data_IF_396667009507
#
_entry.id   IF_396667009507
#
_cell.length_a   1.000
_cell.length_b   1.000
_cell.length_c   1.000
_cell.angle_alpha   90.00
_cell.angle_beta   90.00
_cell.angle_gamma   90.00
#
_symmetry.space_group_name_H-M   'P 1'
#
loop_
_entity.id
_entity.type
_entity.pdbx_description
1 polymer ?
#
# COMPACT_ATOMS: atom_id res chain seq x y z
N UNK A 1 0.55 10.06 -0.53
CA UNK A 1 0.40 10.05 -1.93
C UNK A 1 0.94 10.90 -2.32
N UNK A 2 0.43 11.90 -2.12
CA UNK A 2 0.69 13.03 -3.18
C UNK A 2 2.33 13.50 -3.50
N UNK A 3 3.00 13.19 -2.34
CA UNK A 3 4.04 13.46 -3.04
C UNK A 3 5.35 12.53 -3.67
N UNK A 4 4.95 11.15 -3.53
CA UNK A 4 5.35 9.95 -3.91
C UNK A 4 5.66 10.19 -5.72
N UNK A 5 4.91 10.61 -6.10
CA UNK A 5 4.79 10.63 -7.54
C UNK A 5 5.08 12.23 -8.41
N UNK A 6 5.90 13.08 -7.00
CA UNK A 6 6.52 14.04 -8.05
C UNK A 6 7.25 13.90 -8.66
N UNK A 7 7.72 14.97 -10.28
CA UNK A 7 8.36 14.86 -10.82
C UNK A 7 7.61 13.61 -11.94
N UNK A 8 7.11 12.80 -11.63
CA UNK A 8 6.45 11.65 -12.73
C UNK A 8 6.14 12.40 -13.75
N UNK A 9 5.78 11.46 -15.09
CA UNK A 9 4.72 12.19 -15.92
C UNK A 9 3.61 11.66 -16.08
N UNK A 10 2.89 11.88 -15.18
CA UNK A 10 1.52 11.42 -14.95
C UNK A 10 0.36 12.10 -15.49
N UNK A 11 -0.46 11.25 -16.20
CA UNK A 11 -1.33 11.46 -17.08
C UNK A 11 -3.15 11.54 -16.20
N UNK A 12 -2.98 10.43 -15.77
CA UNK A 12 -4.12 10.11 -14.85
C UNK A 12 -3.70 9.37 -13.00
N UNK A 13 -4.53 9.95 -12.46
CA UNK A 13 -4.50 9.42 -11.24
C UNK A 13 -5.60 9.12 -10.30
N UNK A 14 -6.35 7.64 -9.66
CA UNK A 14 -7.35 7.62 -9.48
C UNK A 14 -6.76 7.15 -7.62
N UNK A 15 -7.60 7.45 -6.70
CA UNK A 15 -6.99 6.67 -5.42
C UNK A 15 -8.88 6.53 -4.55
N UNK A 16 -8.54 5.45 -4.59
CA UNK A 16 -9.87 4.83 -3.77
C UNK A 16 -9.65 4.02 -2.35
N UNK A 17 -10.31 4.52 -1.67
CA UNK A 17 -9.91 4.18 0.14
C UNK A 17 -11.85 3.45 0.10
N UNK A 18 -11.70 2.41 1.19
CA UNK A 18 -12.50 1.67 1.76
C UNK A 18 -12.39 1.02 3.46
N UNK A 19 -13.20 0.84 4.26
CA UNK A 19 -12.83 -0.02 5.08
C UNK A 19 -14.16 -0.99 5.69
N UNK A 20 -13.75 -1.73 6.39
CA UNK A 20 -14.23 -2.63 6.74
C UNK A 20 -14.69 -2.86 8.02
N UNK A 21 -15.65 -3.44 8.60
CA UNK A 21 -15.88 -3.34 10.18
C UNK A 21 -16.81 -4.46 10.27
N UNK A 22 -15.99 -5.60 11.19
CA UNK A 22 -16.93 -6.89 10.81
C UNK A 22 -17.99 -6.69 12.80
N UNK A 23 -17.24 -5.91 13.42
CA UNK A 23 -17.59 -5.97 14.61
C UNK A 23 -18.40 -4.54 14.49
N UNK A 24 -19.91 -4.22 14.49
CA UNK A 24 -20.50 -2.82 14.69
C UNK A 24 -20.31 -2.35 15.90
N UNK A 25 -19.89 -2.97 16.96
CA UNK A 25 -19.87 -2.25 18.40
C UNK A 25 -18.25 -1.62 18.08
N UNK A 26 -17.54 -1.90 17.54
CA UNK A 26 -15.93 -1.44 17.63
C UNK A 26 -16.09 -0.27 17.13
N UNK A 27 -17.23 0.81 16.86
CA UNK A 27 -16.64 2.19 16.43
C UNK A 27 -15.76 2.91 17.66
N UNK A 28 -14.56 3.74 16.85
CA UNK A 28 -14.65 4.26 15.14
C UNK A 28 -13.24 3.08 14.54
N UNK A 29 -12.52 2.00 15.17
CA UNK A 29 -11.67 2.12 14.56
C UNK A 29 -12.21 0.81 13.47
N UNK A 30 -11.69 0.62 11.98
CA UNK A 30 -12.32 -0.44 11.39
C UNK A 30 -11.34 -1.39 11.46
N UNK A 31 -11.82 -2.67 11.09
CA UNK A 31 -11.04 -3.81 11.32
C UNK A 31 -9.62 -3.71 10.00
N UNK A 32 -10.61 -3.42 8.73
CA UNK A 32 -9.31 -3.46 7.91
C UNK A 32 -9.33 -1.71 6.82
N UNK A 33 -8.68 -1.29 6.69
CA UNK A 33 -8.40 -0.23 5.72
C UNK A 33 -7.61 -0.84 4.80
N UNK A 34 -8.06 -0.57 3.38
CA UNK A 34 -7.50 -0.78 2.36
C UNK A 34 -7.42 0.86 1.48
N UNK A 35 -6.48 0.90 0.92
CA UNK A 35 -6.44 2.54 -0.23
C UNK A 35 -5.87 2.01 -1.34
N UNK A 36 -6.17 2.20 -2.39
CA UNK A 36 -5.62 1.89 -3.76
C UNK A 36 -5.25 2.99 -4.42
N UNK A 37 -4.20 3.28 -5.45
CA UNK A 37 -4.10 4.47 -6.21
C UNK A 37 -3.37 3.66 -7.73
N UNK A 38 -4.03 3.99 -8.47
CA UNK A 38 -3.98 3.88 -10.02
C UNK A 38 -3.44 5.25 -10.62
N UNK A 39 -2.24 4.74 -11.29
CA UNK A 39 -1.09 5.89 -11.30
C UNK A 39 -1.49 5.63 -12.99
N UNK A 40 -1.82 6.49 -14.04
CA UNK A 40 -1.51 6.54 -15.13
C UNK A 40 -0.33 7.42 -15.78
N UNK A 41 0.67 6.49 -16.10
CA UNK A 41 2.04 7.54 -17.09
C UNK A 41 1.57 7.86 -18.55
N UNK A 42 2.89 8.59 -19.07
CA UNK A 42 2.72 8.46 -20.32
C UNK A 42 3.22 7.76 -20.78
N UNK A 43 4.08 6.89 -20.72
CA UNK A 43 4.76 5.64 -21.02
C UNK A 43 4.78 4.29 -20.48
N UNK A 44 4.82 3.10 -21.40
CA UNK A 44 5.34 1.93 -20.38
C UNK A 44 6.85 2.24 -20.12
N UNK A 45 7.57 2.73 -21.35
CA UNK A 45 8.89 3.13 -20.35
C UNK A 45 8.95 4.24 -18.91
N UNK A 46 8.60 4.65 -18.98
CA UNK A 46 8.38 5.28 -17.83
C UNK A 46 7.31 4.84 -16.44
N UNK A 47 6.75 3.98 -17.00
CA UNK A 47 6.04 3.38 -16.03
C UNK A 47 7.38 2.35 -15.35
N UNK A 48 7.82 1.49 -15.59
CA UNK A 48 9.28 0.73 -15.85
C UNK A 48 10.16 1.50 -15.20
N UNK A 49 10.69 2.32 -15.23
CA UNK A 49 11.54 3.82 -14.80
C UNK A 49 11.28 4.00 -13.37
N UNK A 50 9.73 4.51 -13.24
CA UNK A 50 9.09 4.86 -11.86
C UNK A 50 8.94 3.39 -11.07
N UNK A 51 8.39 2.54 -11.39
CA UNK A 51 8.38 1.37 -10.63
C UNK A 51 10.32 0.81 -9.69
N UNK A 52 11.12 1.05 -10.85
CA UNK A 52 12.55 0.22 -10.68
C UNK A 52 12.83 1.64 -9.82
N UNK A 53 12.56 2.89 -9.74
CA UNK A 53 13.06 3.81 -8.79
C UNK A 53 12.44 3.51 -7.05
N UNK A 54 10.97 3.28 -7.33
CA UNK A 54 10.49 2.81 -5.78
C UNK A 54 10.89 1.64 -5.65
N UNK A 55 10.83 0.22 -6.39
CA UNK A 55 11.33 -0.58 -6.01
C UNK A 55 12.92 -0.53 -4.86
N UNK A 56 13.95 0.22 -5.78
CA UNK A 56 15.32 0.47 -5.54
C UNK A 56 15.32 1.60 -3.44
N UNK A 57 13.86 2.17 -3.30
CA UNK A 57 14.00 3.09 -2.52
C UNK A 57 13.45 1.89 -1.15
N UNK A 58 12.47 1.30 -1.61
CA UNK A 58 11.56 0.10 -0.19
C UNK A 58 12.61 -0.78 -0.14
N UNK A 59 13.66 -1.80 -0.84
CA UNK A 59 15.19 -1.98 -0.45
C UNK A 59 16.03 -1.15 0.59
N UNK A 60 15.85 0.00 0.18
CA UNK A 60 16.72 0.78 1.10
C UNK A 60 16.35 0.97 2.31
N UNK A 61 15.16 1.35 2.45
CA UNK A 61 13.97 1.26 3.59
C UNK A 61 13.87 0.06 4.69
N UNK A 62 14.09 -1.20 4.05
CA UNK A 62 13.96 -2.29 4.95
C UNK A 62 14.99 -2.47 6.32
N UNK A 63 14.17 -2.82 7.22
CA UNK A 63 15.01 -2.67 8.78
C UNK A 63 14.57 -1.42 9.49
N UNK A 64 14.33 -0.45 8.66
CA UNK A 64 13.60 0.83 8.96
C UNK A 64 12.71 1.36 10.03
N UNK A 65 12.54 2.13 10.51
CA UNK A 65 11.52 2.97 11.27
C UNK A 65 11.44 4.14 10.78
N UNK A 66 10.07 4.50 9.89
CA UNK A 66 9.94 5.92 9.55
C UNK A 66 9.05 6.63 10.36
N UNK A 67 9.14 7.77 11.28
CA UNK A 67 8.39 7.90 11.58
C UNK A 67 6.86 9.56 11.01
N UNK A 68 5.75 9.45 11.20
CA UNK A 68 4.99 10.50 10.46
C UNK A 68 4.68 10.99 11.67
N UNK A 69 4.95 12.50 11.44
CA UNK A 69 3.60 13.27 12.31
C UNK A 69 2.36 13.43 11.58
N UNK A 70 1.83 13.09 12.81
CA UNK A 70 0.09 13.15 12.59
C UNK A 70 -0.29 14.42 13.50
N UNK A 71 -0.93 15.49 12.86
CA UNK A 71 -0.78 16.74 13.51
C UNK A 71 0.36 17.07 14.92
N UNK A 72 -0.35 18.06 15.31
CA UNK A 72 0.44 18.49 16.33
C UNK A 72 1.29 17.82 17.77
N UNK A 73 1.03 16.24 17.88
CA UNK A 73 0.94 15.62 18.99
C UNK A 73 1.09 14.18 18.75
N UNK A 74 0.96 13.69 17.66
CA UNK A 74 0.89 12.15 17.13
C UNK A 74 1.77 11.64 16.46
N UNK A 75 2.85 11.18 16.97
CA UNK A 75 4.15 10.27 16.42
C UNK A 75 3.35 8.80 16.09
N UNK A 76 3.50 8.81 14.35
CA UNK A 76 2.90 7.17 13.87
C UNK A 76 4.57 6.37 13.21
N UNK A 77 4.78 5.73 13.94
CA UNK A 77 6.07 4.59 13.21
C UNK A 77 5.75 3.78 12.79
N UNK A 78 6.48 3.46 11.36
CA UNK A 78 6.18 2.90 10.14
C UNK A 78 7.43 2.09 10.21
N UNK A 79 7.31 0.30 10.52
CA UNK A 79 8.86 -0.37 10.86
C UNK A 79 8.56 -1.01 9.28
N UNK A 80 9.47 -0.98 8.70
CA UNK A 80 9.57 -2.05 7.88
C UNK A 80 10.48 -3.48 8.15
N UNK A 81 9.64 -4.50 7.87
CA UNK A 81 9.79 -5.45 8.23
C UNK A 81 10.29 -6.92 6.90
N UNK A 82 9.71 -6.14 6.30
CA UNK A 82 10.21 -7.18 4.92
C UNK A 82 9.88 -6.41 3.77
N UNK A 83 10.67 -6.61 2.38
CA UNK A 83 10.56 -6.39 1.13
C UNK A 83 10.64 -8.11 0.10
N UNK A 84 9.96 -7.95 -0.65
CA UNK A 84 10.05 -9.12 -1.62
C UNK A 84 9.68 -8.10 -3.45
N UNK A 85 10.36 -8.63 -4.24
CA UNK A 85 10.25 -7.96 -5.40
C UNK A 85 10.43 -9.05 -6.54
N UNK A 86 9.32 -8.69 -6.99
CA UNK A 86 9.70 -9.91 -8.72
C UNK A 86 9.62 -9.18 -9.83
N UNK A 87 10.27 -8.17 -10.00
CA UNK A 87 10.51 -7.33 -11.30
C UNK A 87 9.52 -6.84 -11.99
N UNK A 88 8.28 -6.47 -12.07
CA UNK A 88 7.20 -5.69 -11.82
C UNK A 88 6.28 -5.87 -10.82
N UNK A 89 6.33 -6.48 -10.01
CA UNK A 89 6.01 -6.06 -8.42
C UNK A 89 6.52 -6.14 -7.20
N UNK A 90 6.61 -5.17 -6.39
CA UNK A 90 7.23 -5.18 -4.70
C UNK A 90 6.19 -5.20 -3.58
N UNK A 91 6.35 -5.81 -2.53
CA UNK A 91 5.77 -6.04 -1.09
C UNK A 91 6.39 -5.79 -0.69
N UNK A 92 5.63 -5.33 0.51
CA UNK A 92 6.30 -4.78 1.95
C UNK A 92 5.51 -5.13 2.76
N UNK A 93 5.83 -5.89 4.14
CA UNK A 93 4.96 -5.25 5.16
C UNK A 93 5.93 -4.54 5.70
N UNK A 94 4.89 -4.09 6.92
CA UNK A 94 5.19 -2.74 7.74
C UNK A 94 4.39 -3.08 9.54
N UNK A 95 4.90 -2.74 10.36
CA UNK A 95 4.40 -2.84 11.58
C UNK A 95 4.04 -0.86 11.80
N UNK A 96 2.88 -0.48 12.27
CA UNK A 96 2.47 0.85 12.04
C UNK A 96 2.24 0.53 13.82
N UNK A 97 2.92 1.91 14.50
CA UNK A 97 3.41 2.29 15.71
C UNK A 97 2.40 3.17 15.98
N UNK A 98 1.89 3.78 17.59
CA UNK A 98 1.14 4.87 17.75
C UNK A 98 0.04 5.33 17.20
N UNK A 99 -0.97 4.44 16.87
CA UNK A 99 -2.38 4.43 16.61
C UNK A 99 -2.79 3.71 18.26
N UNK A 100 -3.80 4.17 19.09
CA UNK A 100 -4.29 3.63 19.99
C UNK A 100 -4.44 2.36 20.16
N UNK A 101 -3.92 1.55 19.79
CA UNK A 101 -4.16 0.13 19.64
C UNK A 101 -3.35 -0.59 20.80
N UNK A 102 -3.20 -1.64 21.28
CA UNK A 102 -2.25 -1.90 22.31
C UNK A 102 -1.26 -3.07 21.69
N UNK A 103 -1.20 -3.25 20.52
CA UNK A 103 -0.30 -3.82 19.48
C UNK A 103 -0.51 -3.24 18.41
N UNK A 104 0.96 -3.37 17.38
CA UNK A 104 1.26 -2.39 15.89
C UNK A 104 -0.05 -3.16 15.08
N UNK A 105 -0.66 -2.30 14.45
CA UNK A 105 -1.18 -2.66 13.20
C UNK A 105 -0.49 -3.52 11.88
N UNK A 106 -0.80 -4.47 11.36
CA UNK A 106 0.08 -5.39 10.19
C UNK A 106 -0.04 -3.77 9.09
N UNK A 107 0.10 -3.61 8.46
CA UNK A 107 0.55 -2.97 6.66
C UNK A 107 0.70 -3.73 5.88
N UNK A 108 -0.14 -4.42 4.90
CA UNK A 108 0.63 -5.19 3.51
C UNK A 108 0.31 -3.70 2.71
N UNK A 109 1.61 -3.62 1.85
CA UNK A 109 1.73 -2.79 0.75
C UNK A 109 2.53 -3.73 -0.29
N UNK A 110 1.78 -2.67 -1.75
CA UNK A 110 1.87 -4.05 -3.15
C UNK A 110 2.53 -2.51 -3.71
N UNK A 111 3.29 -1.98 -4.71
CA UNK A 111 3.11 -1.67 -6.06
C UNK A 111 3.57 -2.41 -7.35
N UNK A 112 2.47 -2.48 -7.63
CA UNK A 112 2.55 -3.23 -9.35
C UNK A 112 2.52 -2.25 -10.58
N UNK A 113 3.54 -3.25 -11.59
CA UNK A 113 3.45 -2.25 -12.87
C UNK A 113 2.91 -2.73 -14.37
N UNK A 114 1.99 -2.83 -14.57
CA UNK A 114 1.15 -3.22 -15.40
C UNK A 114 0.83 -1.97 -16.94
N UNK A 115 1.40 -2.56 -17.70
CA UNK A 115 1.94 -1.56 -18.87
C UNK A 115 2.09 -0.38 -18.79
N UNK A 116 1.66 0.88 -18.87
CA UNK A 116 1.43 2.32 -18.53
C UNK A 116 1.31 2.66 -16.93
N UNK A 117 0.53 1.78 -16.19
CA UNK A 117 0.00 1.93 -15.14
C UNK A 117 0.77 1.57 -13.67
N UNK A 118 1.25 2.47 -12.65
CA UNK A 118 1.52 1.60 -11.04
C UNK A 118 0.24 1.60 -10.57
N UNK A 119 0.13 -0.03 -9.74
CA UNK A 119 -0.99 0.23 -8.89
C UNK A 119 -0.41 0.10 -7.76
N UNK A 120 -0.67 0.92 -7.02
CA UNK A 120 -0.24 1.15 -5.45
C UNK A 120 -0.87 0.91 -4.49
N UNK A 121 -1.32 -0.01 -4.10
CA UNK A 121 -2.14 -0.76 -2.61
C UNK A 121 -1.57 -0.96 -1.61
N UNK A 122 -2.33 -0.62 -0.60
CA UNK A 122 -1.95 -0.75 0.66
C UNK A 122 -3.09 -0.77 1.93
N UNK A 123 -3.14 -2.31 2.63
CA UNK A 123 -4.35 -2.76 3.64
C UNK A 123 -3.81 -3.25 4.67
N UNK A 124 -4.22 -2.15 5.87
CA UNK A 124 -3.40 -1.95 7.01
C UNK A 124 -5.19 -2.80 7.60
N UNK A 125 -3.98 -4.14 8.64
CA UNK A 125 -5.33 -4.82 9.43
C UNK A 125 -5.14 -3.88 10.96
N UNK A 126 -5.94 -3.62 11.55
CA UNK A 126 -6.14 -3.50 12.68
C UNK A 126 -6.66 -4.39 13.71
N UNK A 127 -6.92 -5.58 13.36
CA UNK A 127 -7.40 -6.79 14.00
C UNK A 127 -6.52 -7.17 15.11
N UNK A 128 -6.69 -7.67 16.12
CA UNK A 128 -5.88 -7.90 17.60
C UNK A 128 -5.35 -9.67 17.17
N UNK A 129 -6.16 -10.44 16.45
CA UNK A 129 -6.00 -11.79 16.07
C UNK A 129 -5.02 -11.90 14.62
N UNK A 130 -4.14 -11.87 15.08
CA UNK A 130 -3.02 -12.67 14.10
C UNK A 130 -3.18 -14.33 13.61
N UNK A 131 -4.05 -15.13 14.19
CA UNK A 131 -3.96 -16.22 13.87
C UNK A 131 -4.47 -16.53 12.64
N UNK A 132 -5.42 -15.44 11.99
CA UNK A 132 -5.83 -15.51 10.57
C UNK A 132 -5.36 -14.75 9.75
N UNK A 133 -4.71 -14.72 8.65
CA UNK A 133 -4.07 -13.82 7.60
C UNK A 133 -5.87 -13.76 7.07
N UNK A 134 -6.06 -12.11 6.94
CA UNK A 134 -6.73 -11.44 6.29
C UNK A 134 -6.79 -12.71 4.84
N UNK A 135 -8.32 -13.03 4.66
CA UNK A 135 -8.57 -13.81 3.54
C UNK A 135 -9.27 -12.92 2.58
N UNK A 136 -9.68 -11.96 2.69
CA UNK A 136 -10.70 -10.43 2.36
C UNK A 136 -9.66 -9.52 2.42
N UNK A 137 -9.17 -9.05 1.40
CA UNK A 137 -8.70 -7.71 1.33
C UNK A 137 -7.22 -7.49 1.38
N UNK A 138 -6.48 -8.73 1.44
CA UNK A 138 -4.93 -8.52 1.14
C UNK A 138 -4.56 -7.66 -0.19
N UNK A 139 -3.50 -6.65 0.06
CA UNK A 139 -2.99 -5.51 -0.84
C UNK A 139 -2.56 -6.70 -2.41
N UNK A 140 -2.25 -7.48 -2.39
CA UNK A 140 -1.97 -8.54 -3.86
C UNK A 140 -2.91 -9.27 -4.49
N UNK A 141 -4.16 -9.54 -3.72
CA UNK A 141 -5.58 -10.03 -4.49
C UNK A 141 -6.07 -8.71 -5.66
N UNK A 142 -5.97 -7.37 -4.66
CA UNK A 142 -6.61 -6.39 -5.08
C UNK A 142 -5.47 -5.80 -6.32
N UNK A 143 -4.32 -5.77 -6.07
CA UNK A 143 -3.37 -5.52 -7.24
C UNK A 143 -3.55 -6.25 -8.13
N UNK A 144 -3.68 -7.49 -8.03
CA UNK A 144 -3.92 -8.28 -9.23
C UNK A 144 -5.30 -8.25 -10.01
N UNK A 145 -6.33 -8.15 -9.12
CA UNK A 145 -7.10 -7.70 -9.47
C UNK A 145 -7.69 -6.39 -10.92
N UNK A 146 -6.78 -5.78 -10.39
CA UNK A 146 -6.61 -4.46 -11.02
C UNK A 146 -6.07 -4.43 -12.29
N UNK A 147 -4.49 -5.30 -12.17
CA UNK A 147 -4.01 -5.66 -13.16
C UNK A 147 -4.65 -6.76 -13.98
N UNK A 148 -5.31 -7.36 -13.84
CA UNK A 148 -6.13 -8.49 -14.42
C UNK A 148 -7.14 -7.21 -15.29
N UNK A 149 -7.58 -6.51 -14.80
CA UNK A 149 -9.24 -5.45 -15.69
C UNK A 149 -8.13 -4.78 -16.29
N UNK A 150 -7.21 -4.14 -15.95
CA UNK A 150 -6.44 -3.31 -17.15
C UNK A 150 -6.33 -3.57 -18.32
N UNK A 151 -5.37 -5.70 -18.24
CA UNK A 151 -4.87 -6.35 -19.45
C UNK A 151 -6.48 -6.79 -20.43
N UNK A 152 -7.75 -6.80 -20.09
CA UNK A 152 -8.52 -7.31 -20.61
C UNK A 152 -9.37 -6.40 -21.22
N UNK A 153 -9.43 -5.76 -22.46
CA UNK A 153 -10.11 -5.06 -23.33
C UNK A 153 -11.31 -5.33 -23.26
N UNK A 154 -12.27 -4.83 -23.02
CA UNK A 154 -13.84 -5.10 -23.06
C UNK A 154 -14.47 -4.90 -24.05
#
# INVERSE_FOLDING_TARGET
MRYTYEGAPVRAATRLTWATNTDTNRFPTPDFRTTTGIIELDTQASARTWYARFSAQWHQCLGRTVTVHAGTKRLIAHEITSVSDTGNRITSILLLSGYNARRPAIVQRVLAQEDRYLIDTETIDFTDDRQTPPTTGNAETIADVIAHKINTPK
#
